data_IF_863487498477
#
_entry.id   IF_863487498477
#
_cell.length_a   1.000
_cell.length_b   1.000
_cell.length_c   1.000
_cell.angle_alpha   90.00
_cell.angle_beta   90.00
_cell.angle_gamma   90.00
#
_symmetry.space_group_name_H-M   'P 1'
#
loop_
_entity.id
_entity.type
_entity.pdbx_description
1 polymer ?
#
# COMPACT_ATOMS: atom_id res chain seq x y z
N UNK A 1 29.17 21.35 -6.12
CA UNK A 1 28.04 22.46 -5.49
C UNK A 1 26.63 21.08 -6.65
N UNK A 2 26.34 20.17 -5.36
CA UNK A 2 25.58 19.44 -5.37
C UNK A 2 23.89 19.84 -5.54
N UNK A 3 22.91 20.45 -6.25
CA UNK A 3 21.97 20.95 -5.43
C UNK A 3 21.12 20.16 -4.48
N UNK A 4 20.79 20.85 -3.29
CA UNK A 4 19.95 19.98 -2.20
C UNK A 4 18.71 19.83 -2.46
N UNK A 5 18.45 18.74 -2.89
CA UNK A 5 17.24 17.86 -3.88
C UNK A 5 16.44 17.93 -2.25
N UNK A 6 15.53 19.30 -2.78
CA UNK A 6 14.65 19.22 -1.57
C UNK A 6 13.62 18.38 -1.23
N UNK A 7 14.10 17.47 -0.32
CA UNK A 7 13.31 16.44 0.03
C UNK A 7 11.82 16.64 0.47
N UNK A 8 10.82 16.53 -0.94
CA UNK A 8 9.43 16.70 -0.27
C UNK A 8 9.04 15.50 -0.01
N UNK A 9 8.16 15.65 1.01
CA UNK A 9 7.25 15.01 2.16
C UNK A 9 6.07 14.30 1.48
N UNK A 10 5.68 13.00 1.68
CA UNK A 10 4.22 12.91 1.14
C UNK A 10 3.17 13.46 2.29
N UNK A 11 2.24 14.64 1.86
CA UNK A 11 0.60 15.11 2.32
C UNK A 11 0.21 14.22 2.92
N UNK A 12 -0.58 13.73 3.61
CA UNK A 12 -1.16 12.53 4.36
C UNK A 12 -2.80 13.00 4.04
N UNK A 13 -2.79 14.46 4.25
CA UNK A 13 -4.69 14.82 4.86
C UNK A 13 -5.06 15.14 2.81
N UNK A 14 -4.44 15.45 2.19
CA UNK A 14 -5.18 15.79 0.70
C UNK A 14 -5.59 14.52 -0.34
N UNK A 15 -6.34 15.19 -1.06
CA UNK A 15 -6.89 14.04 -1.73
C UNK A 15 -5.45 13.13 -2.76
N UNK A 16 -5.58 12.22 -3.42
CA UNK A 16 -4.83 11.24 -4.03
C UNK A 16 -4.98 11.26 -5.28
N UNK A 17 -3.85 12.08 -6.19
CA UNK A 17 -3.64 11.75 -7.41
C UNK A 17 -2.97 10.91 -8.07
N UNK A 18 -3.48 10.14 -8.78
CA UNK A 18 -2.83 9.10 -9.93
C UNK A 18 -2.83 9.35 -11.24
N UNK A 19 -1.43 9.79 -11.77
CA UNK A 19 -1.67 10.18 -13.23
C UNK A 19 -0.67 8.98 -14.48
N UNK A 20 -0.81 8.74 -15.29
CA UNK A 20 -0.15 7.35 -16.29
C UNK A 20 -0.46 7.64 -17.54
N UNK A 21 0.53 7.55 -18.49
CA UNK A 21 -0.03 7.68 -19.82
C UNK A 21 -0.83 5.79 -20.43
N UNK A 22 -1.22 6.13 -21.75
CA UNK A 22 -2.26 5.04 -22.33
C UNK A 22 -1.79 5.99 -23.76
N UNK A 23 -1.13 4.76 -24.68
CA UNK A 23 -1.94 5.21 -25.80
C UNK A 23 -1.10 6.54 -26.61
N UNK A 24 -0.16 7.16 -25.88
CA UNK A 24 0.17 8.46 -25.83
C UNK A 24 -0.43 9.81 -25.58
N UNK A 25 -1.60 8.84 -24.59
CA UNK A 25 -2.48 10.25 -23.76
C UNK A 25 -2.14 10.21 -22.20
N UNK A 26 -1.98 11.14 -21.91
CA UNK A 26 -2.25 11.26 -20.30
C UNK A 26 -3.13 11.16 -19.88
N UNK A 27 -3.49 10.82 -18.39
CA UNK A 27 -4.95 10.65 -17.64
C UNK A 27 -4.24 10.55 -16.38
N UNK A 28 -5.14 11.43 -15.35
CA UNK A 28 -5.05 11.73 -14.12
C UNK A 28 -6.20 11.36 -13.26
N UNK A 29 -6.27 10.74 -12.37
CA UNK A 29 -7.19 10.12 -11.39
C UNK A 29 -7.54 10.85 -10.31
N UNK A 30 -8.23 11.40 -9.68
CA UNK A 30 -8.13 11.98 -8.15
C UNK A 30 -9.06 11.48 -7.22
N UNK A 31 -8.79 11.11 -5.98
CA UNK A 31 -9.14 10.20 -4.94
C UNK A 31 -9.19 11.36 -4.09
N UNK A 32 -10.49 10.70 -3.05
CA UNK A 32 -10.67 11.79 -1.94
C UNK A 32 -9.59 10.38 -1.02
N UNK A 33 -9.46 10.97 0.56
CA UNK A 33 -8.91 10.24 1.35
C UNK A 33 -8.95 8.96 1.52
N UNK A 34 -8.18 8.05 1.37
CA UNK A 34 -8.71 6.38 1.44
C UNK A 34 -8.37 6.30 3.27
N UNK A 35 -9.55 5.69 3.57
CA UNK A 35 -9.79 4.94 5.02
C UNK A 35 -9.06 3.81 5.43
N UNK A 36 -9.11 3.62 6.33
CA UNK A 36 -8.91 2.36 7.31
C UNK A 36 -9.99 1.34 6.57
N UNK A 37 -11.33 1.47 6.84
CA UNK A 37 -12.40 0.95 6.00
C UNK A 37 -12.60 0.43 4.40
N UNK A 38 -11.72 1.69 3.83
CA UNK A 38 -11.69 1.10 2.18
C UNK A 38 -10.56 0.11 2.09
N UNK A 39 -9.56 0.39 2.71
CA UNK A 39 -8.33 -0.48 2.82
C UNK A 39 -8.82 -2.24 3.02
N UNK A 40 -9.71 -1.84 4.44
CA UNK A 40 -9.95 -3.22 4.82
C UNK A 40 -10.77 -3.92 3.53
N UNK A 41 -11.26 -3.02 3.03
CA UNK A 41 -12.50 -3.77 1.89
C UNK A 41 -12.02 -4.37 0.78
N UNK A 42 -10.72 -3.34 0.40
CA UNK A 42 -9.27 -4.01 -0.62
C UNK A 42 -8.89 -5.05 -0.23
N UNK A 43 -8.53 -5.39 0.83
CA UNK A 43 -7.54 -6.61 1.42
C UNK A 43 -8.29 -8.18 2.01
N UNK A 44 -9.92 -7.75 2.13
CA UNK A 44 -10.98 -8.85 2.15
C UNK A 44 -11.14 -9.15 1.09
N UNK A 45 -10.84 -8.38 0.19
CA UNK A 45 -11.26 -8.63 -1.74
C UNK A 45 -10.35 -9.86 -2.12
N UNK A 46 -9.01 -9.37 -1.25
CA UNK A 46 -7.79 -9.47 -2.10
C UNK A 46 -8.17 -11.97 -2.08
N UNK A 47 -7.90 -12.01 -3.28
CA UNK A 47 -7.90 -13.91 -3.17
C UNK A 47 -6.84 -14.53 -3.91
N UNK A 48 -6.01 -15.41 -2.75
CA UNK A 48 -5.91 -16.69 -3.40
C UNK A 48 -6.16 -17.72 -3.57
N UNK A 49 -6.54 -18.46 -4.98
CA UNK A 49 -7.46 -19.86 -5.06
C UNK A 49 -5.99 -20.63 -5.03
N UNK A 50 -5.98 -22.01 -4.74
CA UNK A 50 -5.53 -22.94 -4.97
C UNK A 50 -6.19 -24.00 -5.80
N UNK A 51 -6.27 -24.45 -6.82
CA UNK A 51 -7.07 -25.27 -7.62
C UNK A 51 -5.94 -26.86 -7.71
N UNK A 52 -6.25 -28.15 -7.29
CA UNK A 52 -5.25 -29.44 -7.43
C UNK A 52 -6.35 -29.80 -8.41
N UNK A 53 -5.76 -29.94 -10.22
CA UNK A 53 -6.56 -30.51 -11.07
C UNK A 53 -5.61 -32.08 -10.69
N UNK A 54 -5.96 -33.35 -11.53
CA UNK A 54 -5.46 -34.23 -11.29
C UNK A 54 -4.00 -34.30 -11.90
N UNK A 55 -3.09 -33.02 -12.50
CA UNK A 55 -2.04 -33.39 -12.90
C UNK A 55 -1.44 -32.38 -12.92
N UNK A 56 -1.62 -30.83 -11.90
CA UNK A 56 -1.54 -29.67 -12.27
C UNK A 56 -2.18 -29.12 -11.08
N UNK A 57 -1.22 -28.36 -10.04
CA UNK A 57 -1.27 -27.11 -8.72
C UNK A 57 -1.84 -25.95 -9.79
N UNK A 58 -3.15 -25.27 -10.06
CA UNK A 58 -2.96 -23.51 -10.41
C UNK A 58 -3.27 -22.62 -9.43
N UNK A 59 -2.63 -21.97 -9.15
CA UNK A 59 -2.43 -20.60 -7.96
C UNK A 59 -2.62 -19.71 -8.81
N UNK A 60 -4.11 -19.28 -8.69
CA UNK A 60 -4.79 -18.19 -9.15
C UNK A 60 -4.58 -17.02 -7.77
N UNK A 61 -4.27 -16.03 -8.06
CA UNK A 61 -4.17 -14.48 -7.21
C UNK A 61 -4.42 -13.23 -8.02
N UNK A 62 -6.15 -12.74 -7.25
CA UNK A 62 -6.65 -11.88 -7.95
C UNK A 62 -6.65 -11.28 -6.79
N UNK A 63 -5.85 -9.96 -7.01
CA UNK A 63 -5.59 -8.33 -6.24
C UNK A 63 -6.06 -7.31 -7.49
N UNK A 64 -6.35 -7.20 -8.71
CA UNK A 64 -6.99 -6.17 -9.69
C UNK A 64 -8.62 -6.33 -9.76
N UNK A 65 -9.19 -7.03 -9.33
CA UNK A 65 -10.93 -6.87 -9.19
C UNK A 65 -10.92 -6.42 -7.62
N UNK A 66 -10.17 -6.60 -6.60
CA UNK A 66 -10.65 -5.19 -5.26
C UNK A 66 -9.88 -3.96 -5.46
N UNK A 67 -8.32 -4.25 -6.87
CA UNK A 67 -8.55 -2.74 -6.29
C UNK A 67 -9.55 -1.82 -7.24
N UNK A 68 -9.32 -2.37 -8.46
CA UNK A 68 -10.80 -1.90 -9.77
C UNK A 68 -11.92 -1.25 -8.58
N UNK A 69 -12.42 -2.07 -7.57
CA UNK A 69 -13.81 -1.82 -6.56
C UNK A 69 -13.03 -0.69 -5.75
N UNK A 70 -11.63 -0.44 -5.37
CA UNK A 70 -11.44 0.41 -4.82
C UNK A 70 -11.44 1.70 -5.19
N UNK A 71 -10.95 1.67 -6.56
CA UNK A 71 -10.33 3.06 -7.43
C UNK A 71 -12.09 3.59 -7.47
N UNK A 72 -12.95 2.63 -8.02
CA UNK A 72 -14.35 2.95 -7.94
C UNK A 72 -14.99 3.60 -7.05
N UNK A 73 -14.52 3.59 -5.86
CA UNK A 73 -15.51 3.82 -4.56
C UNK A 73 -14.78 5.04 -4.33
N UNK A 74 -13.51 5.27 -4.27
CA UNK A 74 -12.36 6.26 -4.34
C UNK A 74 -12.51 7.57 -5.18
N UNK A 75 -13.13 7.16 -6.15
CA UNK A 75 -12.66 8.19 -7.17
C UNK A 75 -13.56 9.78 -7.41
N UNK A 76 -13.22 10.69 -7.21
CA UNK A 76 -13.96 12.03 -7.28
C UNK A 76 -13.72 12.73 -8.19
N UNK A 77 -12.42 12.76 -9.30
CA UNK A 77 -11.89 13.50 -10.21
C UNK A 77 -11.31 12.45 -10.91
N UNK A 78 -11.53 12.89 -12.76
CA UNK A 78 -10.81 12.35 -13.73
C UNK A 78 -10.32 13.33 -14.36
N UNK A 79 -9.68 13.70 -15.52
CA UNK A 79 -9.13 14.42 -16.35
C UNK A 79 -8.15 12.92 -17.99
N UNK A 80 -8.40 13.80 -18.95
CA UNK A 80 -8.51 12.99 -19.99
C UNK A 80 -9.50 12.60 -20.81
N UNK A 81 -10.27 11.80 -20.09
CA UNK A 81 -11.31 11.48 -20.49
C UNK A 81 -12.65 12.14 -21.30
N UNK A 82 -12.98 11.81 -22.36
CA UNK A 82 -14.32 12.41 -23.16
C UNK A 82 -15.65 11.89 -23.24
N UNK A 83 -16.83 11.90 -22.71
CA UNK A 83 -17.48 10.90 -23.73
C UNK A 83 -17.49 10.73 -25.43
N UNK A 84 -18.45 9.68 -26.01
CA UNK A 84 -18.47 10.23 -27.15
C UNK A 84 -18.98 11.00 -28.14
N UNK A 85 -19.57 12.14 -27.25
CA UNK A 85 -20.46 13.83 -27.96
C UNK A 85 -18.67 14.77 -27.79
N UNK A 86 -17.97 14.16 -27.02
CA UNK A 86 -16.64 15.39 -27.02
C UNK A 86 -17.09 15.48 -25.73
N UNK A 87 -17.96 15.65 -24.43
CA UNK A 87 -17.68 15.80 -23.47
C UNK A 87 -16.81 15.72 -22.19
N UNK A 88 -16.53 16.19 -20.66
CA UNK A 88 -16.31 16.05 -19.78
C UNK A 88 -16.77 14.63 -19.25
N UNK A 89 -16.23 13.54 -19.32
CA UNK A 89 -16.68 12.23 -18.67
C UNK A 89 -17.25 12.46 -17.11
N UNK A 90 -16.69 13.27 -16.66
CA UNK A 90 -17.16 13.66 -15.13
C UNK A 90 -18.21 13.94 -14.54
N UNK A 91 -19.06 14.85 -16.15
CA UNK A 91 -20.48 15.71 -16.10
C UNK A 91 -21.89 14.18 -16.02
N UNK A 92 -21.01 13.06 -16.31
CA UNK A 92 -22.36 11.42 -16.81
C UNK A 92 -22.38 11.52 -15.24
N UNK A 93 -23.86 11.06 -14.92
CA UNK A 93 -24.04 10.01 -13.76
C UNK A 93 -23.00 8.66 -13.31
N UNK A 94 -23.15 8.56 -12.50
CA UNK A 94 -21.79 7.35 -12.36
C UNK A 94 -20.75 7.26 -13.52
N UNK A 95 -19.81 7.98 -13.82
CA UNK A 95 -18.99 8.18 -14.88
C UNK A 95 -17.90 7.62 -14.35
N UNK A 96 -17.53 6.92 -12.95
CA UNK A 96 -16.26 6.35 -12.64
C UNK A 96 -16.57 5.15 -13.35
N UNK A 97 -17.72 4.24 -13.47
CA UNK A 97 -17.82 2.95 -13.74
C UNK A 97 -17.62 2.82 -15.73
N UNK A 98 -17.84 4.19 -16.21
CA UNK A 98 -17.41 4.36 -17.63
C UNK A 98 -15.90 4.58 -17.92
N UNK A 99 -15.28 4.42 -16.79
CA UNK A 99 -13.48 4.67 -16.68
C UNK A 99 -12.96 3.07 -17.22
N UNK A 100 -12.36 2.78 -18.49
CA UNK A 100 -11.96 1.90 -18.80
C UNK A 100 -11.23 0.80 -17.70
N UNK A 101 -11.60 -0.51 -17.79
CA UNK A 101 -11.35 -1.12 -16.45
C UNK A 101 -9.67 -1.12 -16.35
N UNK A 102 -8.79 -1.08 -17.44
CA UNK A 102 -7.49 -1.04 -17.56
C UNK A 102 -6.86 0.05 -16.67
N UNK A 103 -7.74 1.04 -17.16
CA UNK A 103 -7.18 1.96 -16.48
C UNK A 103 -7.28 2.04 -15.26
N UNK A 104 -8.43 1.93 -14.42
CA UNK A 104 -8.59 1.56 -13.01
C UNK A 104 -7.63 0.24 -12.33
N UNK A 105 -7.32 -0.31 -13.06
CA UNK A 105 -6.25 -1.62 -12.76
C UNK A 105 -4.64 -1.23 -12.55
N UNK A 106 -4.75 -0.39 -13.82
CA UNK A 106 -3.38 0.70 -13.67
C UNK A 106 -3.27 1.94 -12.42
N UNK A 107 -4.12 2.34 -11.88
CA UNK A 107 -4.73 3.47 -10.98
C UNK A 107 -4.84 2.90 -9.64
N UNK A 108 -5.18 1.27 -9.69
CA UNK A 108 -5.01 0.75 -8.47
C UNK A 108 -3.52 -0.11 -7.96
N UNK A 109 -2.98 -0.45 -8.86
CA UNK A 109 -1.63 -0.14 -8.55
C UNK A 109 -0.23 0.49 -8.45
N UNK A 110 -0.68 2.15 -8.66
CA UNK A 110 -0.17 2.89 -8.42
C UNK A 110 -0.61 3.54 -7.32
N UNK A 111 -1.76 3.33 -6.18
CA UNK A 111 -2.00 3.32 -5.16
C UNK A 111 -1.86 2.47 -4.28
N UNK A 112 -1.08 1.32 -4.84
CA UNK A 112 -0.78 0.51 -3.56
C UNK A 112 0.49 -0.08 -4.25
N UNK A 113 1.83 0.95 -4.66
CA UNK A 113 2.74 1.23 -5.09
C UNK A 113 4.06 1.67 -3.98
N UNK A 114 3.68 0.61 -2.72
CA UNK A 114 5.09 0.70 -1.70
C UNK A 114 5.69 -0.47 -1.54
N UNK A 115 7.01 -0.30 -1.59
CA UNK A 115 7.77 -1.02 -1.06
C UNK A 115 9.31 -0.84 -0.44
N UNK A 116 9.77 -1.59 -0.32
CA UNK A 116 10.51 -1.94 1.21
C UNK A 116 11.94 -1.10 0.31
N UNK A 117 12.46 0.21 0.89
CA UNK A 117 13.33 0.95 0.39
C UNK A 117 14.98 0.64 -0.13
N UNK A 118 15.43 0.66 -0.94
CA UNK A 118 16.83 0.56 -0.53
C UNK A 118 17.99 1.36 -0.22
N UNK A 119 17.61 2.19 0.48
CA UNK A 119 18.15 3.47 0.77
C UNK A 119 18.36 3.74 1.84
N UNK A 120 18.94 3.21 2.86
CA UNK A 120 19.39 3.07 3.93
C UNK A 120 20.18 4.26 4.05
N UNK A 121 19.62 5.36 5.13
CA UNK A 121 20.77 6.31 5.42
C UNK A 121 21.75 5.81 6.43
N UNK A 122 22.66 6.48 6.20
CA UNK A 122 23.81 5.95 7.58
C UNK A 122 23.24 6.10 9.09
N UNK A 123 23.11 4.77 9.22
CA UNK A 123 22.43 4.31 10.43
C UNK A 123 23.42 5.05 12.09
N UNK A 124 22.76 6.03 12.70
CA UNK A 124 23.05 5.83 13.92
C UNK A 124 22.03 4.33 14.54
N UNK A 125 22.80 3.71 14.87
CA UNK A 125 22.40 2.22 15.86
C UNK A 125 21.49 2.91 17.04
N UNK A 126 20.17 2.94 16.84
CA UNK A 126 19.68 3.36 18.40
C UNK A 126 18.81 1.54 18.31
N UNK A 127 19.83 0.81 19.80
CA UNK A 127 19.04 -0.16 20.00
C UNK A 127 17.38 -0.49 20.56
N UNK A 128 16.68 0.33 20.72
CA UNK A 128 15.71 0.12 21.36
C UNK A 128 14.25 0.44 20.24
N UNK A 129 14.92 0.84 18.66
CA UNK A 129 14.23 1.13 17.80
C UNK A 129 14.84 0.25 16.58
N UNK A 130 13.25 -0.17 16.20
CA UNK A 130 13.56 -0.87 14.82
C UNK A 130 13.15 0.12 13.57
N UNK A 131 14.02 0.35 12.14
CA UNK A 131 13.74 1.30 11.30
C UNK A 131 13.48 0.28 10.17
N UNK A 132 12.29 0.76 9.68
CA UNK A 132 11.87 0.17 8.33
C UNK A 132 11.81 1.70 7.60
N UNK A 133 12.37 1.33 6.26
CA UNK A 133 12.40 2.13 5.14
C UNK A 133 11.93 1.89 3.70
N UNK A 134 10.49 2.74 3.09
CA UNK A 134 10.34 2.41 2.44
C UNK A 134 10.04 3.35 0.99
N UNK A 135 9.91 3.21 0.01
CA UNK A 135 9.38 3.67 -1.36
C UNK A 135 7.98 3.76 -1.78
N UNK A 136 7.84 4.54 -2.09
CA UNK A 136 6.36 5.10 -2.25
C UNK A 136 5.98 6.02 -3.64
N UNK A 137 5.00 5.65 -5.02
CA UNK A 137 4.56 6.48 -5.51
C UNK A 137 3.43 7.22 -5.34
N UNK A 138 3.35 8.20 -5.04
CA UNK A 138 2.70 9.37 -4.30
C UNK A 138 2.35 10.22 -5.36
N UNK A 139 0.70 11.11 -5.29
CA UNK A 139 0.88 12.16 -6.24
C UNK A 139 1.17 12.24 -7.55
N UNK A 140 0.60 13.40 -8.33
CA UNK A 140 1.04 13.86 -9.68
C UNK A 140 1.82 14.74 -9.65
N UNK A 141 3.27 14.76 -10.38
CA UNK A 141 4.39 16.19 -10.82
C UNK A 141 3.56 16.60 -11.78
N UNK A 142 3.04 15.91 -13.11
CA UNK A 142 3.17 16.20 -14.33
C UNK A 142 2.06 15.42 -14.59
N UNK A 143 1.16 15.85 -15.83
CA UNK A 143 0.33 14.74 -16.43
C UNK A 143 0.71 13.47 -17.23
N UNK A 144 0.27 12.34 -16.48
CA UNK A 144 0.76 11.08 -17.08
C UNK A 144 2.27 10.73 -15.76
N UNK A 145 3.05 11.24 -15.49
CA UNK A 145 3.86 11.33 -13.85
C UNK A 145 3.54 11.36 -12.73
N UNK A 146 4.01 10.00 -11.79
CA UNK A 146 3.87 9.83 -10.81
C UNK A 146 5.11 10.20 -9.41
N UNK A 147 4.89 11.04 -8.56
CA UNK A 147 6.40 11.29 -7.94
C UNK A 147 6.94 9.76 -7.27
N UNK A 148 8.00 9.84 -7.26
CA UNK A 148 8.59 8.77 -6.50
C UNK A 148 9.36 8.76 -5.04
N UNK A 149 8.50 8.93 -3.75
CA UNK A 149 9.21 9.17 -2.84
C UNK A 149 10.13 8.23 -2.15
N UNK A 150 11.52 8.27 -1.75
CA UNK A 150 12.72 7.35 -1.23
C UNK A 150 12.56 7.40 0.02
N UNK A 151 13.00 6.41 0.83
CA UNK A 151 13.58 6.38 2.16
C UNK A 151 12.60 7.21 3.40
N UNK A 152 11.16 7.04 2.93
CA UNK A 152 10.42 7.09 4.24
C UNK A 152 10.85 6.34 5.29
N UNK A 153 10.55 6.85 6.20
CA UNK A 153 11.22 6.22 7.53
C UNK A 153 9.84 5.74 8.55
N UNK A 154 9.89 4.49 8.86
CA UNK A 154 9.05 4.53 10.11
C UNK A 154 9.63 3.38 11.17
N UNK A 155 9.48 4.23 12.62
CA UNK A 155 10.62 3.96 13.76
C UNK A 155 9.79 3.27 14.48
N UNK A 156 9.60 1.90 14.62
CA UNK A 156 9.32 0.80 15.93
C UNK A 156 9.47 0.74 17.22
N UNK A 157 9.18 0.48 17.99
CA UNK A 157 9.62 -0.06 19.62
C UNK A 157 10.28 -1.62 19.01
N UNK A 158 10.34 -2.36 20.60
CA UNK A 158 10.73 -3.55 20.48
C UNK A 158 9.86 -4.41 20.39
N UNK A 159 9.91 -5.21 19.14
CA UNK A 159 9.11 -6.32 19.20
C UNK A 159 9.31 -6.98 19.77
N UNK A 160 7.66 -7.51 20.87
CA UNK A 160 8.08 -8.53 22.15
C UNK A 160 7.09 -9.80 21.49
N UNK A 161 7.53 -10.89 22.22
CA UNK A 161 7.32 -12.56 22.35
C UNK A 161 5.62 -12.37 22.06
N UNK A 162 4.73 -11.65 22.30
CA UNK A 162 3.32 -11.67 21.78
C UNK A 162 3.16 -11.17 20.82
N UNK A 163 4.13 -9.70 20.16
CA UNK A 163 4.31 -9.42 18.75
C UNK A 163 4.14 -10.48 17.39
N UNK A 164 5.38 -11.25 18.03
CA UNK A 164 5.72 -12.49 17.12
C UNK A 164 4.63 -13.48 17.40
N UNK A 165 4.45 -14.07 18.20
CA UNK A 165 3.14 -15.03 18.41
C UNK A 165 1.75 -14.73 17.51
N UNK A 166 1.51 -13.20 17.60
CA UNK A 166 0.30 -12.65 17.17
C UNK A 166 0.40 -12.96 15.88
N UNK A 167 1.87 -12.23 15.10
CA UNK A 167 2.44 -12.31 13.78
C UNK A 167 2.21 -13.67 13.04
N UNK A 168 2.50 -14.95 14.01
CA UNK A 168 3.33 -16.15 13.41
C UNK A 168 1.94 -17.15 13.35
N UNK A 169 1.27 -16.98 14.11
CA UNK A 169 -0.50 -17.54 14.10
C UNK A 169 -1.01 -16.76 13.08
N UNK A 170 -1.03 -15.53 12.61
CA UNK A 170 -1.69 -15.02 11.23
C UNK A 170 -0.70 -15.38 10.42
N UNK A 171 0.18 -15.72 9.88
CA UNK A 171 1.00 -16.48 8.88
C UNK A 171 0.69 -17.50 8.69
N UNK A 172 0.61 -18.33 9.63
CA UNK A 172 0.18 -19.92 9.89
C UNK A 172 -1.12 -20.54 9.34
N UNK A 173 -2.28 -19.18 9.31
CA UNK A 173 -3.91 -19.49 8.59
C UNK A 173 -3.88 -19.84 7.78
N UNK A 174 -4.49 -20.94 7.52
CA UNK A 174 -4.63 -21.76 5.93
C UNK A 174 -6.42 -21.86 6.38
N UNK A 175 -7.49 -21.77 5.54
CA UNK A 175 -8.79 -22.54 5.39
C UNK A 175 -8.98 -23.17 4.06
N UNK A 176 -8.87 -24.44 4.50
CA UNK A 176 -9.53 -25.36 2.96
C UNK A 176 -11.31 -25.31 2.76
N UNK A 177 -11.61 -25.18 1.90
CA UNK A 177 -12.60 -24.18 1.72
C UNK A 177 -13.13 -25.44 0.50
N UNK A 178 -14.37 -26.39 0.51
CA UNK A 178 -14.40 -27.33 -0.76
C UNK A 178 -14.20 -28.87 -0.52
N UNK A 179 -15.04 -29.78 -0.92
CA UNK A 179 -14.97 -31.13 -0.46
C UNK A 179 -14.16 -31.99 -1.40
N UNK A 180 -14.12 -33.35 -1.33
CA UNK A 180 -12.87 -34.13 -2.18
C UNK A 180 -12.39 -33.88 -3.04
N UNK A 181 -13.11 -33.34 -4.23
CA UNK A 181 -12.83 -33.01 -5.67
C UNK A 181 -12.40 -31.43 -6.16
N UNK A 182 -12.63 -30.86 -4.96
CA UNK A 182 -12.61 -28.97 -5.17
C UNK A 182 -12.02 -28.32 -4.30
N UNK A 183 -11.37 -28.55 -3.29
CA UNK A 183 -10.35 -28.40 -2.42
C UNK A 183 -10.11 -27.29 -2.75
N UNK A 184 -10.19 -25.97 -2.49
CA UNK A 184 -9.76 -24.63 -2.51
C UNK A 184 -9.22 -24.15 -0.95
N UNK A 185 -8.12 -23.80 -0.94
CA UNK A 185 -7.13 -23.33 -0.12
C UNK A 185 -7.50 -21.64 0.19
N UNK A 186 -8.10 -20.96 0.73
CA UNK A 186 -8.39 -19.48 1.02
C UNK A 186 -7.43 -19.52 2.05
N UNK A 187 -6.47 -18.28 2.07
CA UNK A 187 -5.67 -17.24 2.67
C UNK A 187 -6.80 -16.02 3.37
N UNK A 188 -6.87 -16.28 4.49
CA UNK A 188 -7.53 -14.86 5.30
C UNK A 188 -6.49 -13.80 5.38
N UNK A 189 -7.02 -12.50 5.11
CA UNK A 189 -6.17 -11.26 4.64
C UNK A 189 -5.36 -11.14 6.21
N UNK A 190 -4.09 -11.16 6.61
CA UNK A 190 -3.66 -11.08 6.97
C UNK A 190 -2.96 -9.06 7.98
N UNK A 191 -3.75 -8.65 6.85
CA UNK A 191 -3.35 -7.02 6.73
C UNK A 191 -3.96 -6.54 7.83
N UNK A 192 -5.17 -7.07 8.39
CA UNK A 192 -5.75 -6.32 9.63
C UNK A 192 -5.06 -6.49 10.96
N UNK A 193 -4.24 -7.50 10.86
CA UNK A 193 -3.50 -7.58 11.93
C UNK A 193 -2.13 -6.84 12.02
N UNK A 194 -1.89 -7.02 10.49
CA UNK A 194 -0.49 -5.29 10.60
C UNK A 194 -0.94 -4.10 10.38
N UNK A 195 -1.81 -3.70 10.31
CA UNK A 195 -2.42 -2.33 10.50
C UNK A 195 -2.01 -2.36 12.20
N UNK A 196 -2.80 -3.37 12.65
CA UNK A 196 -2.86 -3.59 14.16
C UNK A 196 -1.42 -3.26 14.77
N UNK A 197 -0.50 -4.12 14.93
CA UNK A 197 0.93 -4.30 15.17
C UNK A 197 1.79 -3.28 15.20
N UNK A 198 1.35 -2.58 13.39
CA UNK A 198 1.82 -1.31 13.24
C UNK A 198 1.15 0.03 14.35
N UNK A 199 0.14 0.29 14.62
CA UNK A 199 -0.39 0.86 15.51
C UNK A 199 0.11 0.94 16.83
N UNK A 200 0.45 -0.30 17.61
CA UNK A 200 0.95 -1.08 18.85
C UNK A 200 2.42 -0.58 18.47
N UNK A 201 3.06 -0.33 17.53
CA UNK A 201 4.35 -0.80 17.20
C UNK A 201 5.15 0.50 17.16
N UNK A 202 4.27 1.33 16.62
CA UNK A 202 4.82 2.85 16.13
C UNK A 202 5.47 4.06 16.89
N UNK A 203 6.60 4.34 16.64
CA UNK A 203 7.19 5.59 17.32
C UNK A 203 7.40 6.41 17.00
N UNK A 204 7.51 6.85 15.60
CA UNK A 204 7.98 8.16 14.68
C UNK A 204 7.87 7.29 13.52
N UNK A 205 8.16 8.57 12.12
CA UNK A 205 7.86 8.30 11.20
C UNK A 205 8.79 9.57 10.10
N UNK A 206 9.57 9.90 9.36
CA UNK A 206 9.90 11.03 8.74
C UNK A 206 9.47 10.41 6.72
N UNK A 207 9.40 11.61 6.36
CA UNK A 207 8.97 11.79 5.20
C UNK A 207 7.89 12.05 4.99
N UNK A 208 6.94 12.18 5.80
CA UNK A 208 5.75 12.81 5.91
C UNK A 208 4.99 14.06 6.45
N UNK A 209 3.87 14.70 5.61
CA UNK A 209 3.12 15.97 6.73
C UNK A 209 1.88 15.36 6.64
N UNK A 210 1.65 16.42 7.36
CA UNK A 210 0.07 16.18 7.95
C UNK A 210 -0.21 18.04 7.87
N UNK A 211 -1.17 18.29 6.65
CA UNK A 211 -1.38 19.38 7.10
C UNK A 211 -0.39 20.69 6.79
N UNK A 212 1.00 19.83 5.69
CA UNK A 212 2.19 20.85 5.92
C UNK A 212 3.04 20.68 7.10
N UNK A 213 2.70 20.11 8.03
CA UNK A 213 3.42 19.98 9.49
C UNK A 213 3.88 18.73 9.56
N UNK A 214 5.49 17.98 9.09
CA UNK A 214 5.99 17.50 9.40
C UNK A 214 5.40 16.09 10.61
N UNK A 215 5.47 15.27 10.17
CA UNK A 215 5.06 14.07 11.10
C UNK A 215 6.27 12.88 11.28
N UNK A 216 6.71 13.71 13.02
CA UNK A 216 7.68 12.94 13.70
C UNK A 216 7.22 12.04 14.71
N UNK A 217 7.25 11.88 15.60
CA UNK A 217 6.83 10.97 16.75
C UNK A 217 5.78 11.42 17.65
N UNK A 218 5.17 11.92 17.04
CA UNK A 218 3.03 12.05 17.34
C UNK A 218 2.73 10.87 17.50
N UNK A 219 2.44 9.42 18.07
CA UNK A 219 1.87 8.12 18.28
C UNK A 219 0.40 8.46 17.70
N UNK A 220 -0.16 9.25 18.06
CA UNK A 220 -1.68 9.15 18.53
C UNK A 220 -2.13 9.57 17.07
N UNK A 221 -1.32 10.99 16.49
CA UNK A 221 -1.64 11.32 14.95
C UNK A 221 -1.06 10.44 14.21
N UNK A 222 0.01 9.67 14.11
CA UNK A 222 0.64 8.94 13.33
C UNK A 222 -0.28 7.48 12.64
N UNK A 223 -0.82 6.76 14.25
CA UNK A 223 -1.95 6.17 13.60
C UNK A 223 -3.29 6.63 13.20
N UNK A 224 -3.57 7.81 13.44
CA UNK A 224 -4.98 8.13 12.88
C UNK A 224 -4.78 8.49 10.99
N UNK A 225 -3.44 9.37 10.97
CA UNK A 225 -3.57 9.91 9.66
C UNK A 225 -2.51 9.00 8.29
N UNK A 226 -1.23 7.98 9.21
CA UNK A 226 -1.06 7.41 8.33
C UNK A 226 -1.87 6.06 7.24
N UNK A 227 -1.55 6.21 5.85
CA UNK A 227 -2.34 5.26 5.00
C UNK A 227 -1.96 3.84 5.61
N UNK A 228 -3.35 3.33 4.84
CA UNK A 228 -2.81 1.89 5.58
C UNK A 228 -2.05 1.14 4.95
N UNK A 229 -2.29 1.31 3.97
CA UNK A 229 -1.38 0.33 3.13
C UNK A 229 0.30 0.39 3.54
N UNK A 230 0.73 1.97 4.00
CA UNK A 230 1.98 1.89 4.54
C UNK A 230 2.28 1.45 5.66
N UNK A 231 1.13 1.33 6.29
CA UNK A 231 0.95 0.60 7.85
C UNK A 231 1.09 -0.97 7.61
N UNK A 232 0.46 -1.60 6.53
CA UNK A 232 0.85 -2.72 6.69
C UNK A 232 2.21 -3.25 5.99
N UNK A 233 2.47 -2.40 4.99
CA UNK A 233 4.14 -2.83 3.91
C UNK A 233 5.02 -2.66 5.35
N UNK A 234 5.10 -1.63 6.06
CA UNK A 234 5.96 -1.53 7.19
C UNK A 234 6.29 -2.49 8.20
N UNK A 235 5.18 -3.11 8.48
CA UNK A 235 5.07 -4.26 9.36
C UNK A 235 5.28 -5.47 8.44
N UNK A 236 4.88 -5.73 7.31
CA UNK A 236 5.07 -6.50 6.63
C UNK A 236 7.11 -6.75 6.57
N UNK A 237 7.42 -5.75 6.35
CA UNK A 237 9.01 -5.47 6.06
C UNK A 237 9.64 -5.26 8.06
N UNK A 238 8.79 -5.57 8.79
CA UNK A 238 9.42 -5.18 10.19
C UNK A 238 9.94 -6.45 10.67
N UNK A 239 9.14 -7.57 9.84
CA UNK A 239 8.83 -8.54 10.75
C UNK A 239 9.47 -9.68 9.30
N UNK A 240 9.95 -9.84 8.08
CA UNK A 240 10.04 -10.10 7.05
C UNK A 240 11.56 -9.91 6.82
N UNK A 241 12.02 -9.05 7.59
CA UNK A 241 14.14 -9.09 7.95
C UNK A 241 14.44 -10.76 8.07
N UNK A 242 15.36 -10.80 7.22
CA UNK A 242 16.17 -12.18 7.18
C UNK A 242 16.78 -11.75 8.71
N UNK A 243 17.11 -13.28 9.66
CA UNK A 243 17.46 -13.24 10.79
C UNK A 243 19.30 -12.59 10.48
N UNK A 244 19.81 -11.42 10.56
CA UNK A 244 21.09 -11.63 10.82
C UNK A 244 21.73 -12.63 10.94
N UNK A 245 22.65 -12.55 9.12
CA UNK A 245 24.01 -13.20 9.82
C UNK A 245 24.67 -13.50 10.53
N UNK A 246 24.40 -14.13 12.02
CA UNK A 246 24.99 -14.45 13.08
C UNK A 246 26.44 -14.06 12.71
N UNK A 247 27.31 -13.61 12.81
CA UNK A 247 28.75 -13.74 13.05
C UNK A 247 29.01 -15.31 13.11
N UNK A 248 29.37 -15.82 11.89
CA UNK A 248 30.36 -17.14 11.79
C UNK A 248 31.83 -16.29 10.73
N UNK A 249 32.59 -15.25 11.28
CA UNK A 249 33.70 -15.54 11.55
C UNK A 249 33.48 -16.51 13.17
N UNK A 250 33.77 -18.23 12.65
CA UNK A 250 34.25 -18.53 13.45
C UNK A 250 35.88 -19.75 12.22
#
# INVERSE_FOLDING_TARGET
MSAEVQKVDIELTGNRLVSFKDKGRAFTLEFRRLTNGDWMKYFGGISTESERDAKERIDRFDVRTPGAALVNEALIGAKGYKTRSGEDLTTVANWQRAIPYGHRAIAAEALIDVAPSQSAAEIAFDPEVQEVYLDARWGSVEPGTMQLYTGLLHRFGMVTVEHERRYNRAMSEARVVGGSRTGRTIYPGRHKLFAELYDDLVVGVAGYTVNGTALVENKALIREEMDTFHKVSAVACLFEKPEREEASAA
#
